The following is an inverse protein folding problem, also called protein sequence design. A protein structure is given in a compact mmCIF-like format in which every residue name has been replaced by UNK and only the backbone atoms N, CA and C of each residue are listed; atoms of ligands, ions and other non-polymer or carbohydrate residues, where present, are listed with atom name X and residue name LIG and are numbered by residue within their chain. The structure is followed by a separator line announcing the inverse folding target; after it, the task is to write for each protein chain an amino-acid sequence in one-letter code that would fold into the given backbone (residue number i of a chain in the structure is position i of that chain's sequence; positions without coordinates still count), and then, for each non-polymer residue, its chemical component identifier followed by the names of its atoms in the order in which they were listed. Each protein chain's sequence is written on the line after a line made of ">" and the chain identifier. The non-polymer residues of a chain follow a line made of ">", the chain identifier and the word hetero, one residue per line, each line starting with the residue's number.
data_IF_425013024460
#
_entry.id   IF_425013024460
#
_cell.length_a   1.000
_cell.length_b   1.000
_cell.length_c   1.000
_cell.angle_alpha   90.00
_cell.angle_beta   90.00
_cell.angle_gamma   90.00
#
_symmetry.space_group_name_H-M   'P 1'
#
loop_
_entity.id
_entity.type
_entity.pdbx_description
1 polymer ?
#
# COMPACT_ATOMS: atom_id res chain seq x y z
N UNK A 1 15.27 -9.99 -62.17
CA UNK A 1 15.11 -8.57 -61.91
C UNK A 1 13.46 -8.63 -61.64
N UNK A 2 13.09 -8.80 -60.57
CA UNK A 2 11.42 -8.06 -59.70
C UNK A 2 11.70 -7.67 -58.40
N UNK A 3 12.05 -6.57 -58.66
CA UNK A 3 11.25 -5.71 -57.25
C UNK A 3 10.89 -6.00 -56.05
N UNK A 4 11.38 -6.00 -54.76
CA UNK A 4 10.45 -6.76 -53.81
C UNK A 4 10.24 -5.14 -53.19
N UNK A 5 9.14 -4.17 -53.04
CA UNK A 5 8.86 -3.61 -52.78
C UNK A 5 8.24 -3.94 -51.23
N UNK A 6 8.90 -3.72 -50.27
CA UNK A 6 8.28 -3.90 -48.53
C UNK A 6 7.92 -2.48 -48.15
N UNK A 7 6.61 -2.16 -48.19
CA UNK A 7 6.83 -0.57 -47.81
C UNK A 7 6.19 -1.01 -46.36
N UNK A 8 6.82 -1.40 -45.38
CA UNK A 8 6.49 -1.17 -44.09
C UNK A 8 6.45 0.14 -43.74
N UNK A 9 5.43 0.82 -44.08
CA UNK A 9 5.07 2.24 -43.08
C UNK A 9 4.60 2.35 -41.71
N UNK A 10 6.14 2.38 -41.03
CA UNK A 10 5.92 2.33 -39.71
C UNK A 10 5.54 4.26 -39.99
N UNK A 11 4.20 3.62 -39.71
CA UNK A 11 3.41 4.99 -38.54
C UNK A 11 4.47 5.09 -37.36
N UNK A 12 5.40 5.73 -37.18
CA UNK A 12 5.72 6.20 -35.65
C UNK A 12 4.58 6.69 -34.87
N UNK A 13 3.66 6.08 -34.58
CA UNK A 13 3.36 7.11 -33.17
C UNK A 13 4.53 7.86 -32.66
N UNK A 14 4.47 9.00 -32.78
CA UNK A 14 5.57 9.87 -31.84
C UNK A 14 4.99 10.29 -30.25
N UNK A 15 4.99 9.14 -29.63
CA UNK A 15 5.26 9.03 -28.22
C UNK A 15 6.65 8.50 -27.48
N UNK A 16 6.52 8.45 -26.28
CA UNK A 16 7.41 7.59 -25.52
C UNK A 16 6.87 6.35 -25.28
N UNK A 17 7.37 5.50 -25.00
CA UNK A 17 6.92 4.03 -24.84
C UNK A 17 6.20 4.02 -23.60
N UNK A 18 6.49 5.05 -22.55
CA UNK A 18 6.24 5.47 -21.43
C UNK A 18 4.45 6.10 -21.70
N UNK A 19 4.08 7.41 -22.74
CA UNK A 19 3.02 7.51 -23.08
C UNK A 19 2.14 6.67 -23.81
N UNK A 20 3.07 5.74 -24.48
CA UNK A 20 2.00 4.71 -24.93
C UNK A 20 1.32 3.44 -23.94
N UNK A 21 2.50 3.19 -22.53
CA UNK A 21 1.95 2.73 -21.16
C UNK A 21 0.68 3.48 -21.12
N UNK A 22 0.43 4.71 -20.62
CA UNK A 22 -0.49 5.40 -20.12
C UNK A 22 -1.81 5.41 -20.79
N UNK A 23 -1.43 5.31 -21.97
CA UNK A 23 -2.35 5.03 -23.52
C UNK A 23 -3.12 3.66 -23.38
N UNK A 24 -2.23 2.84 -23.29
CA UNK A 24 -3.33 1.36 -22.64
C UNK A 24 -3.59 1.64 -21.85
N UNK A 25 -2.95 1.62 -20.12
CA UNK A 25 -3.54 1.86 -18.73
C UNK A 25 -5.25 2.95 -19.13
N UNK A 26 -4.95 4.06 -19.55
CA UNK A 26 -6.72 4.45 -19.85
C UNK A 26 -7.90 3.68 -21.30
N UNK A 27 -6.92 3.05 -21.57
CA UNK A 27 -8.02 2.10 -22.79
C UNK A 27 -8.40 0.80 -21.71
N UNK A 28 -8.22 0.61 -20.60
CA UNK A 28 -7.95 -0.36 -19.39
C UNK A 28 -7.29 -2.15 -20.02
N UNK A 29 -6.19 -1.47 -20.84
CA UNK A 29 -5.04 -2.63 -21.24
C UNK A 29 -4.08 -2.81 -20.39
N UNK A 30 -4.54 -2.85 -18.84
CA UNK A 30 -3.37 -3.22 -18.38
C UNK A 30 -2.46 -4.17 -18.42
N UNK A 31 -2.79 -5.30 -18.97
CA UNK A 31 -1.44 -6.53 -19.28
C UNK A 31 -0.68 -5.87 -20.61
N UNK A 32 -1.55 -4.98 -21.92
CA UNK A 32 -0.39 -4.11 -22.72
C UNK A 32 0.83 -3.48 -21.88
N UNK A 33 0.27 -2.44 -20.88
CA UNK A 33 0.82 -1.33 -19.78
C UNK A 33 1.63 -1.96 -19.40
N UNK A 34 1.85 -3.32 -18.70
CA UNK A 34 2.67 -4.09 -17.87
C UNK A 34 3.63 -4.32 -18.83
N UNK A 35 3.43 -4.80 -19.55
CA UNK A 35 4.49 -5.47 -20.70
C UNK A 35 5.29 -4.75 -21.44
N UNK A 36 4.89 -3.51 -21.88
CA UNK A 36 5.59 -1.50 -22.01
C UNK A 36 6.69 -1.26 -20.62
N UNK A 37 5.72 -0.92 -19.80
CA UNK A 37 6.60 -0.32 -18.31
C UNK A 37 7.60 -2.19 -18.14
N UNK A 38 7.86 -3.02 -18.54
CA UNK A 38 8.85 -4.04 -18.68
C UNK A 38 10.02 -4.10 -19.24
N UNK A 39 9.24 -3.14 -20.70
CA UNK A 39 10.23 -2.77 -21.75
C UNK A 39 10.88 -1.37 -21.41
N UNK A 40 10.24 -0.55 -20.75
CA UNK A 40 11.33 0.81 -20.56
C UNK A 40 12.44 -0.11 -19.21
N UNK A 41 12.02 -0.42 -18.50
CA UNK A 41 12.23 -1.09 -17.07
C UNK A 41 13.99 -2.18 -17.69
N UNK A 42 13.59 -2.76 -18.46
CA UNK A 42 14.91 -3.92 -19.09
C UNK A 42 16.16 -2.81 -19.72
N UNK A 43 15.61 -1.31 -20.09
CA UNK A 43 16.80 -0.31 -20.60
C UNK A 43 17.05 0.48 -19.17
N UNK A 44 16.23 1.37 -18.44
CA UNK A 44 16.58 1.44 -17.31
C UNK A 44 15.83 1.48 -15.67
N UNK A 45 16.32 0.52 -15.14
CA UNK A 45 15.71 -0.45 -14.12
C UNK A 45 15.14 0.57 -12.85
N UNK A 46 15.82 1.68 -13.22
CA UNK A 46 15.43 2.67 -11.87
C UNK A 46 14.59 3.79 -12.39
N UNK A 47 13.68 3.73 -13.98
CA UNK A 47 12.87 4.85 -14.20
C UNK A 47 11.85 4.68 -13.36
N UNK A 48 11.69 5.30 -12.12
CA UNK A 48 10.70 5.54 -11.28
C UNK A 48 9.14 5.90 -11.45
N UNK A 49 9.17 6.41 -12.83
CA UNK A 49 7.76 6.46 -13.34
C UNK A 49 7.15 5.15 -13.86
N UNK A 50 7.92 4.29 -14.95
CA UNK A 50 7.93 3.10 -14.93
C UNK A 50 7.17 1.88 -14.40
N UNK A 51 8.31 2.11 -12.87
CA UNK A 51 8.62 1.23 -11.70
C UNK A 51 6.89 1.60 -10.76
N UNK A 52 6.29 3.11 -11.12
CA UNK A 52 5.54 2.92 -10.41
C UNK A 52 3.95 2.72 -11.21
N UNK A 53 4.27 2.64 -12.42
CA UNK A 53 3.19 2.38 -13.43
C UNK A 53 2.83 0.90 -13.23
N UNK A 54 4.49 0.25 -13.03
CA UNK A 54 3.94 -1.71 -13.38
C UNK A 54 3.67 -2.17 -12.35
N UNK A 55 4.13 -0.82 -10.83
CA UNK A 55 3.34 -1.81 -8.83
C UNK A 55 2.05 -1.50 -9.68
N UNK A 56 1.50 0.01 -9.84
CA UNK A 56 -0.24 -0.06 -9.96
C UNK A 56 -0.61 -0.68 -10.62
N UNK A 57 -0.36 -1.29 -11.82
CA UNK A 57 -1.38 -2.07 -12.95
C UNK A 57 -1.23 -3.91 -12.33
N UNK A 58 -0.01 -4.01 -11.86
CA UNK A 58 0.58 -5.41 -11.33
C UNK A 58 -0.78 -5.32 -10.06
N UNK A 59 -1.01 -4.58 -9.18
CA UNK A 59 -1.71 -4.45 -7.99
C UNK A 59 -3.18 -4.42 -8.81
N UNK A 60 -3.93 -3.79 -9.31
CA UNK A 60 -5.16 -3.79 -9.78
C UNK A 60 -5.35 -5.28 -10.78
N UNK A 61 -4.20 -5.74 -11.26
CA UNK A 61 -4.54 -7.11 -11.82
C UNK A 61 -3.95 -8.21 -10.47
N UNK A 62 -4.29 -7.77 -9.49
CA UNK A 62 -4.03 -8.75 -8.27
C UNK A 62 -2.85 -9.55 -8.54
N UNK A 63 -1.64 -9.22 -9.22
CA UNK A 63 -0.14 -9.93 -9.48
C UNK A 63 0.40 -9.52 -8.10
N UNK A 64 0.18 -10.01 -6.76
CA UNK A 64 0.44 -9.10 -5.99
C UNK A 64 1.97 -10.40 -5.72
N UNK A 65 2.46 -11.01 -6.25
CA UNK A 65 3.58 -11.67 -6.32
C UNK A 65 4.66 -10.83 -7.58
N UNK A 66 4.26 -10.70 -8.10
CA UNK A 66 5.34 -9.62 -9.31
C UNK A 66 5.34 -7.96 -8.86
N UNK A 67 4.20 -7.47 -7.79
CA UNK A 67 4.46 -6.27 -7.93
C UNK A 67 4.94 -6.36 -6.58
N UNK A 68 5.28 -7.27 -5.74
CA UNK A 68 6.23 -6.94 -4.81
C UNK A 68 7.46 -6.59 -4.52
N UNK A 69 8.55 -7.57 -5.84
CA UNK A 69 9.79 -6.81 -5.99
C UNK A 69 10.05 -5.63 -6.71
N UNK A 70 9.06 -4.79 -7.52
CA UNK A 70 8.56 -3.83 -8.08
C UNK A 70 8.72 -2.48 -7.11
N UNK A 71 7.80 -2.93 -6.33
CA UNK A 71 7.57 -2.39 -5.19
C UNK A 71 8.55 -1.98 -4.13
N UNK A 72 8.87 -2.94 -3.94
CA UNK A 72 10.66 -3.26 -3.95
C UNK A 72 12.11 -2.22 -3.99
N UNK A 73 12.05 -2.11 -5.96
CA UNK A 73 12.96 -1.47 -6.30
C UNK A 73 11.99 -0.02 -6.18
N UNK A 74 11.00 0.49 -6.18
CA UNK A 74 10.64 1.97 -5.85
C UNK A 74 11.09 2.31 -4.88
N UNK A 75 10.85 1.85 -3.42
CA UNK A 75 11.57 2.32 -2.19
C UNK A 75 12.65 2.27 -2.08
N UNK A 76 13.53 1.50 -2.61
CA UNK A 76 15.37 1.79 -2.88
C UNK A 76 15.45 2.57 -3.84
N UNK A 77 14.73 3.09 -4.70
CA UNK A 77 15.16 4.42 -5.84
C UNK A 77 14.48 5.66 -4.91
N UNK A 78 13.16 6.02 -4.51
CA UNK A 78 12.50 6.69 -3.63
C UNK A 78 12.87 6.22 -1.97
N UNK A 79 13.46 6.85 -1.41
CA UNK A 79 13.87 6.76 0.18
C UNK A 79 12.52 7.36 0.82
N UNK A 80 12.24 8.13 0.63
CA UNK A 80 10.99 8.89 1.07
C UNK A 80 9.61 8.82 0.51
N UNK A 81 9.33 8.05 -0.22
CA UNK A 81 8.16 7.74 -0.41
C UNK A 81 7.53 6.50 0.68
N UNK A 82 6.60 7.16 1.74
CA UNK A 82 5.71 6.85 2.80
C UNK A 82 4.44 5.70 2.17
N UNK A 83 4.06 6.18 0.72
CA UNK A 83 2.79 5.92 0.46
C UNK A 83 3.06 4.53 -0.17
N UNK A 84 4.47 4.09 -0.74
CA UNK A 84 4.71 2.90 -1.51
C UNK A 84 5.21 2.12 -0.20
N UNK A 85 5.63 2.71 0.29
CA UNK A 85 6.26 1.76 2.10
C UNK A 85 5.13 0.89 2.68
N UNK A 86 3.98 1.68 2.71
CA UNK A 86 2.67 1.35 3.33
C UNK A 86 1.92 0.31 2.77
N UNK A 87 1.74 0.38 1.01
CA UNK A 87 1.37 -0.82 0.22
C UNK A 87 2.43 -1.87 -0.38
N UNK A 88 3.55 -2.06 0.09
CA UNK A 88 4.59 -2.48 0.11
C UNK A 88 4.13 -3.34 1.46
N UNK A 89 4.20 -2.58 2.62
CA UNK A 89 3.53 -3.63 4.01
C UNK A 89 2.35 -4.61 3.90
N UNK A 90 1.57 -4.00 3.02
CA UNK A 90 0.03 -4.58 2.87
C UNK A 90 0.30 -5.63 1.85
N UNK A 91 1.11 -5.33 1.19
CA UNK A 91 1.75 -6.84 0.09
C UNK A 91 2.21 -7.92 1.03
N UNK A 92 3.43 -7.83 1.46
CA UNK A 92 3.23 -8.50 2.76
C UNK A 92 3.04 -9.30 3.81
N UNK A 93 1.90 -8.11 4.22
CA UNK A 93 0.87 -8.72 5.40
C UNK A 93 -0.34 -9.65 4.64
N UNK A 94 -0.65 -9.17 3.49
CA UNK A 94 -1.90 -10.09 2.91
C UNK A 94 -1.81 -10.67 2.11
N UNK A 95 -0.85 -11.43 1.40
CA UNK A 95 -0.24 -11.93 0.77
C UNK A 95 1.26 -12.88 0.54
N UNK A 96 1.47 -12.55 1.60
CA UNK A 96 3.53 -13.02 1.38
C UNK A 96 3.24 -13.55 2.86
N UNK A 97 2.53 -13.60 3.97
CA UNK A 97 2.28 -14.47 4.79
C UNK A 97 3.61 -13.63 5.90
N UNK A 98 4.04 -12.52 6.38
CA UNK A 98 5.22 -11.93 6.48
C UNK A 98 5.19 -10.73 7.44
N UNK A 99 4.57 -11.14 8.36
CA UNK A 99 3.95 -10.11 8.97
C UNK A 99 5.28 -8.90 10.07
N UNK A 100 6.49 -9.26 10.15
CA UNK A 100 7.56 -9.16 10.67
C UNK A 100 8.17 -7.99 9.34
N UNK A 101 8.48 -7.96 8.16
CA UNK A 101 8.48 -7.31 7.37
C UNK A 101 7.54 -6.40 6.98
N UNK A 102 6.16 -6.78 7.05
CA UNK A 102 4.83 -5.46 6.72
C UNK A 102 5.42 -4.23 8.26
N UNK A 103 5.58 -4.76 9.52
CA UNK A 103 6.12 -4.03 10.65
C UNK A 103 6.81 -3.21 10.53
N UNK A 104 7.93 -3.38 9.73
CA UNK A 104 9.54 -2.96 9.72
C UNK A 104 8.98 -1.81 8.21
N UNK A 105 8.09 -2.22 7.17
CA UNK A 105 7.89 -1.15 6.64
C UNK A 105 6.76 0.26 7.05
N UNK A 106 6.48 -0.07 7.63
CA UNK A 106 5.20 0.55 7.98
C UNK A 106 6.10 1.95 9.43
N UNK A 107 6.81 1.21 10.37
CA UNK A 107 8.05 1.43 10.89
C UNK A 107 8.30 2.60 10.42
N UNK A 108 9.28 2.39 9.08
CA UNK A 108 9.62 3.32 8.43
C UNK A 108 8.41 4.18 7.61
N UNK A 109 7.53 3.55 7.59
CA UNK A 109 6.45 4.87 6.47
C UNK A 109 6.03 6.10 7.83
N UNK A 110 5.92 5.46 9.41
CA UNK A 110 5.35 6.14 10.24
C UNK A 110 6.26 7.34 10.41
N UNK A 111 7.71 7.33 10.12
CA UNK A 111 9.11 8.05 10.76
C UNK A 111 8.97 8.97 9.71
N UNK A 112 8.32 8.49 8.11
CA UNK A 112 8.42 9.54 7.01
C UNK A 112 7.20 10.23 7.30
N UNK A 113 5.87 10.13 7.51
CA UNK A 113 5.13 10.40 7.83
C UNK A 113 4.26 9.85 8.47
N UNK A 114 4.13 10.85 9.75
CA UNK A 114 3.43 10.25 10.76
C UNK A 114 1.77 10.91 11.31
N UNK A 115 1.13 9.97 11.17
CA UNK A 115 -0.43 10.01 11.12
C UNK A 115 -1.11 9.07 11.88
N UNK A 116 -2.39 9.32 12.17
CA UNK A 116 -3.15 8.72 12.97
C UNK A 116 -3.41 7.03 12.09
N UNK A 117 -3.80 7.29 11.06
CA UNK A 117 -4.05 6.45 9.71
C UNK A 117 -2.67 5.34 9.89
N UNK A 118 -1.14 6.02 9.29
CA UNK A 118 -0.19 4.82 9.64
C UNK A 118 0.07 4.28 10.41
N UNK A 119 -0.03 5.33 11.72
CA UNK A 119 -0.15 4.30 13.47
C UNK A 119 -0.97 3.27 13.46
N UNK A 120 -2.22 3.72 13.24
CA UNK A 120 -2.95 2.23 13.30
C UNK A 120 -2.55 1.32 12.08
N UNK A 121 -2.34 1.51 10.99
CA UNK A 121 -1.83 0.30 10.22
C UNK A 121 -0.10 -0.23 10.80
N UNK A 122 0.47 0.03 11.16
CA UNK A 122 1.62 -0.02 11.70
C UNK A 122 0.86 -1.21 13.26
N UNK A 123 0.01 -0.67 13.93
CA UNK A 123 -0.58 -1.30 14.97
C UNK A 123 -1.15 -2.58 14.61
N UNK A 124 -2.08 -2.69 13.23
CA UNK A 124 -2.68 -3.93 12.87
C UNK A 124 -1.42 -4.59 12.23
N UNK A 125 -0.18 -4.72 12.11
CA UNK A 125 0.93 -5.42 11.67
C UNK A 125 1.97 -5.91 12.78
N UNK A 126 1.64 -5.24 13.83
CA UNK A 126 2.23 -5.51 15.01
C UNK A 126 1.18 -6.76 15.41
N UNK A 127 -0.03 -6.44 15.62
CA UNK A 127 -1.13 -7.49 15.76
C UNK A 127 -0.94 -8.67 15.76
N UNK A 128 -0.55 -8.58 14.16
CA UNK A 128 0.00 -10.15 13.03
C UNK A 128 1.20 -10.68 13.56
N UNK A 129 2.19 -9.74 13.62
CA UNK A 129 3.25 -10.24 14.04
C UNK A 129 3.59 -10.59 15.80
N UNK A 130 2.69 -11.01 16.42
CA UNK A 130 2.61 -10.80 18.03
C UNK A 130 2.64 -10.47 18.93
N UNK A 131 3.01 -8.65 18.23
CA UNK A 131 3.19 -7.69 19.38
C UNK A 131 2.18 -6.17 19.68
N UNK A 132 1.17 -7.79 20.52
CA UNK A 132 0.11 -6.34 20.92
C UNK A 132 -0.07 -5.27 21.74
N UNK A 133 1.19 -5.34 22.31
CA UNK A 133 1.87 -4.49 23.05
C UNK A 133 2.55 -3.56 22.53
N UNK A 134 3.08 -3.31 21.81
CA UNK A 134 3.46 -2.37 20.72
C UNK A 134 2.34 -1.70 19.60
N UNK A 135 1.58 -2.55 19.41
CA UNK A 135 0.15 -2.68 18.81
C UNK A 135 -0.73 -1.32 19.79
N UNK A 136 -1.03 -2.00 21.11
CA UNK A 136 -1.87 -0.54 21.82
C UNK A 136 -1.36 0.59 21.78
N UNK A 137 0.10 0.84 21.71
CA UNK A 137 0.90 2.03 22.27
C UNK A 137 0.54 2.76 21.33
N UNK A 138 0.88 2.49 19.93
CA UNK A 138 0.85 2.97 18.81
C UNK A 138 -0.86 3.47 18.84
N UNK A 139 -1.70 2.84 19.23
CA UNK A 139 -3.53 2.76 18.40
C UNK A 139 -3.79 4.23 20.00
N UNK A 140 -2.93 3.70 20.94
CA UNK A 140 -3.11 4.90 22.14
C UNK A 140 -2.34 6.51 21.58
N UNK A 141 -1.54 6.63 20.71
CA UNK A 141 -0.77 7.50 19.98
C UNK A 141 -1.47 7.91 19.07
N UNK A 142 -2.09 7.12 18.13
CA UNK A 142 -3.21 7.53 16.98
C UNK A 142 -4.11 8.60 17.71
N UNK A 143 -5.02 7.99 18.62
CA UNK A 143 -5.84 8.46 19.60
C UNK A 143 -5.54 9.51 20.16
N UNK A 144 -4.24 9.85 20.34
CA UNK A 144 -4.09 11.24 20.85
C UNK A 144 -3.53 12.14 19.80
N UNK A 145 -2.92 12.00 18.60
CA UNK A 145 -2.84 12.74 17.78
C UNK A 145 -4.40 12.75 16.84
N UNK A 146 -5.09 12.30 16.69
CA UNK A 146 -6.62 12.37 16.51
C UNK A 146 -7.54 11.87 17.25
N UNK A 147 -8.15 12.66 18.07
CA UNK A 147 -8.81 11.86 19.36
C UNK A 147 -10.32 11.17 18.32
N UNK A 148 -10.61 11.58 17.28
CA UNK A 148 -11.74 11.45 16.30
C UNK A 148 -11.73 10.30 15.65
N UNK A 149 -10.17 9.94 14.95
CA UNK A 149 -9.98 9.08 14.30
C UNK A 149 -10.84 7.28 14.52
N UNK A 150 -11.95 7.43 13.99
CA UNK A 150 -12.83 5.75 14.40
C UNK A 150 -11.76 4.62 14.34
N UNK A 151 -10.90 4.45 13.24
CA UNK A 151 -10.48 3.14 12.92
C UNK A 151 -9.39 2.53 13.90
N UNK A 152 -8.73 3.55 14.60
CA UNK A 152 -7.95 3.18 15.56
C UNK A 152 -8.82 3.16 16.67
N UNK A 153 -10.03 3.62 17.52
CA UNK A 153 -10.53 2.86 18.40
C UNK A 153 -10.96 1.03 18.15
N UNK A 154 -11.52 1.26 16.87
CA UNK A 154 -12.30 -0.11 16.29
C UNK A 154 -11.16 -1.02 16.27
N UNK A 155 -9.93 -0.97 16.14
CA UNK A 155 -8.86 -2.02 16.62
C UNK A 155 -8.68 -2.17 17.68
N UNK A 156 -8.40 -0.66 18.32
CA UNK A 156 -8.35 -1.49 20.02
C UNK A 156 -9.06 -2.25 20.74
N UNK A 157 -10.15 -1.86 20.51
CA UNK A 157 -11.28 -2.32 20.86
C UNK A 157 -11.45 -3.63 20.61
N UNK A 158 -10.84 -4.16 19.45
CA UNK A 158 -10.95 -5.61 19.20
C UNK A 158 -9.39 -6.34 19.63
N UNK A 159 -8.34 -5.63 19.62
CA UNK A 159 -7.24 -6.21 20.63
C UNK A 159 -8.19 -6.26 21.59
N UNK A 160 -8.63 -5.36 22.79
CA UNK A 160 -9.13 -5.50 23.91
C UNK A 160 -9.71 -6.65 24.00
N UNK A 161 -10.75 -6.74 23.45
CA UNK A 161 -11.92 -7.83 23.07
C UNK A 161 -11.66 -9.12 22.90
N UNK A 162 -10.41 -9.37 22.35
CA UNK A 162 -9.48 -10.66 21.98
C UNK A 162 -8.67 -11.18 23.48
N UNK A 163 -7.63 -10.00 23.95
CA UNK A 163 -7.02 -10.15 25.04
C UNK A 163 -8.16 -10.13 26.95
N UNK A 164 -9.87 -10.11 26.47
CA UNK A 164 -10.30 -10.48 27.36
C UNK A 164 -10.39 -9.22 28.81
N UNK A 165 -10.16 -8.24 28.33
CA UNK A 165 -9.94 -7.18 28.46
C UNK A 165 -11.13 -5.97 28.37
N UNK A 166 -12.39 -6.29 29.55
CA UNK A 166 -13.75 -5.48 29.09
C UNK A 166 -13.48 -4.73 29.37
N UNK A 167 -12.74 -4.18 30.74
CA UNK A 167 -12.78 -2.40 31.37
C UNK A 167 -12.31 -1.74 30.52
N UNK A 168 -11.10 -2.00 29.86
CA UNK A 168 -10.37 -0.95 28.97
C UNK A 168 -11.37 -0.81 27.75
N UNK A 169 -11.60 -1.95 27.66
CA UNK A 169 -12.88 -1.78 26.31
C UNK A 169 -14.57 -0.67 26.41
N UNK A 170 -14.62 -0.93 28.19
CA UNK A 170 -15.46 -0.17 28.28
C UNK A 170 -15.33 1.50 28.28
N UNK A 171 -14.18 1.96 29.11
CA UNK A 171 -13.54 2.67 29.08
C UNK A 171 -13.23 3.38 28.22
N UNK A 172 -12.62 2.79 26.86
CA UNK A 172 -12.52 2.93 25.66
C UNK A 172 -13.69 3.25 24.91
N UNK A 173 -14.93 2.87 25.01
CA UNK A 173 -15.95 3.51 24.07
C UNK A 173 -16.83 4.41 24.98
N UNK A 174 -16.59 4.34 25.66
CA UNK A 174 -16.80 6.30 27.01
C UNK A 174 -15.66 7.00 26.51
N UNK A 175 -14.70 7.08 26.15
CA UNK A 175 -13.67 8.22 25.49
C UNK A 175 -14.18 7.97 24.48
N UNK A 176 -14.49 6.73 22.87
CA UNK A 176 -14.88 7.18 21.60
C UNK A 176 -16.32 8.33 21.77
N UNK A 177 -17.17 7.68 22.98
CA UNK A 177 -18.64 8.46 22.69
C UNK A 177 -18.33 9.83 23.11
N UNK A 178 -17.56 10.33 24.48
CA UNK A 178 -16.95 11.60 24.75
C UNK A 178 -16.21 12.70 23.70
N UNK A 179 -15.63 11.78 22.75
CA UNK A 179 -14.87 12.67 21.32
C UNK A 179 -15.69 12.74 20.42
N UNK A 180 -17.14 12.48 20.43
CA UNK A 180 -18.03 12.26 19.49
C UNK A 180 -17.89 11.33 18.39
N UNK A 181 -17.01 10.29 18.46
CA UNK A 181 -17.35 8.86 17.68
C UNK A 181 -17.92 8.11 17.87
N UNK A 182 -18.65 7.86 16.67
CA UNK A 182 -19.98 7.17 16.95
C UNK A 182 -19.45 5.56 16.20
N UNK A 183 -19.45 4.43 16.71
CA UNK A 183 -18.90 3.37 16.80
C UNK A 183 -19.95 2.27 16.56
N UNK A 184 -21.34 2.78 16.83
CA UNK A 184 -22.01 1.67 16.22
C UNK A 184 -22.83 1.47 14.83
N UNK A 185 -22.22 1.96 13.91
CA UNK A 185 -22.62 2.13 12.69
C UNK A 185 -20.66 1.14 11.78
N UNK A 186 -19.48 0.72 12.43
CA UNK A 186 -18.60 0.16 12.16
C UNK A 186 -18.52 -1.67 12.21
N UNK A 187 -19.95 -1.85 11.38
CA UNK A 187 -19.88 -3.07 11.67
C UNK A 187 -18.87 -4.04 10.00
N UNK A 188 -17.91 -4.37 10.37
CA UNK A 188 -16.82 -4.90 8.95
C UNK A 188 -17.39 -4.75 8.46
N UNK A 189 -16.75 -5.11 7.13
CA UNK A 189 -16.59 -5.36 5.84
C UNK A 189 -15.70 -4.31 4.90
#
# INVERSE_FOLDING_TARGET
>A
MALITLAVLGVAACGSPLDEARTLERAGDLEGAVTLYKVILADDPKDLEALTGLAVDLLQLKRYDEALPVQEAIVAVDTKDALTRVELAFNYLNHQDQPDKAVRYLTEAVALEPSPKNLTFLAQAQIQAGDPEAAEQNLRKSLTDDPEYAHAYVVLLSLFDFQGRPEDAADLREQARSNGVDLTGTNGG
#
